data_IF_517612890805
#
_entry.id   IF_517612890805
#
_cell.length_a   1.000
_cell.length_b   1.000
_cell.length_c   1.000
_cell.angle_alpha   90.00
_cell.angle_beta   90.00
_cell.angle_gamma   90.00
#
_symmetry.space_group_name_H-M   'P 1'
#
loop_
_entity.id
_entity.type
_entity.pdbx_description
1 polymer ?
#
# COMPACT_ATOMS: atom_id res chain seq x y z
N UNK A 1 24.34 40.80 -52.56
CA UNK A 1 23.29 41.02 -51.54
C UNK A 1 22.63 39.93 -51.09
N UNK A 2 22.32 39.71 -49.70
CA UNK A 2 21.60 38.55 -48.91
C UNK A 2 20.25 38.75 -49.18
N UNK A 3 19.42 37.01 -48.62
CA UNK A 3 19.41 36.79 -47.43
C UNK A 3 19.12 35.09 -47.53
N UNK A 4 20.14 34.48 -46.85
CA UNK A 4 19.56 33.79 -45.28
C UNK A 4 18.20 33.13 -45.49
N UNK A 5 18.28 31.88 -45.53
CA UNK A 5 16.70 30.97 -44.73
C UNK A 5 16.47 30.08 -45.52
N UNK A 6 17.05 28.98 -45.18
CA UNK A 6 16.72 27.36 -45.35
C UNK A 6 16.54 26.89 -43.87
N UNK A 7 15.98 26.61 -42.84
CA UNK A 7 14.94 25.67 -42.37
C UNK A 7 15.86 24.84 -42.00
N UNK A 8 16.47 24.17 -41.04
CA UNK A 8 15.44 23.73 -39.79
C UNK A 8 14.20 22.55 -39.68
N UNK A 9 14.73 21.32 -40.06
CA UNK A 9 13.96 20.58 -40.37
C UNK A 9 14.12 19.13 -39.55
N UNK A 10 13.25 19.01 -38.88
CA UNK A 10 13.45 17.79 -38.02
C UNK A 10 13.78 17.06 -37.08
N UNK A 11 14.38 17.95 -35.64
CA UNK A 11 14.39 16.80 -34.77
C UNK A 11 13.20 16.15 -34.67
N UNK A 12 13.35 14.81 -35.26
CA UNK A 12 12.09 13.95 -34.44
C UNK A 12 12.90 13.37 -33.05
N UNK A 13 12.10 13.95 -32.26
CA UNK A 13 12.69 13.41 -30.74
C UNK A 13 11.74 12.35 -30.89
N UNK A 14 11.97 10.88 -31.03
CA UNK A 14 11.51 9.82 -30.49
C UNK A 14 11.52 9.73 -29.23
N UNK A 15 10.14 10.51 -28.75
CA UNK A 15 10.04 9.96 -27.28
C UNK A 15 9.20 8.54 -27.21
N UNK A 16 10.53 7.73 -26.75
CA UNK A 16 9.93 6.65 -25.93
C UNK A 16 9.79 6.46 -25.30
N UNK A 17 8.46 6.25 -24.87
CA UNK A 17 7.76 5.77 -23.49
C UNK A 17 8.78 5.40 -22.46
N UNK A 18 9.51 6.16 -21.91
CA UNK A 18 10.44 5.40 -20.72
C UNK A 18 9.52 3.98 -19.97
N UNK A 19 9.38 3.31 -20.38
CA UNK A 19 8.68 1.84 -19.76
C UNK A 19 9.54 1.79 -18.11
N UNK A 20 9.45 2.42 -17.70
CA UNK A 20 10.21 2.05 -16.96
C UNK A 20 9.15 1.50 -15.76
N UNK A 21 9.39 0.26 -15.79
CA UNK A 21 8.88 -0.90 -15.05
C UNK A 21 8.53 -0.48 -13.34
N UNK A 22 7.91 1.21 -13.17
CA UNK A 22 7.01 0.87 -12.42
C UNK A 22 5.96 0.05 -12.39
N UNK A 23 5.79 -0.35 -10.98
CA UNK A 23 4.34 -1.83 -11.27
C UNK A 23 3.26 -0.68 -10.53
N UNK A 24 2.74 0.17 -11.87
CA UNK A 24 1.51 1.20 -10.98
C UNK A 24 0.36 0.10 -10.67
N UNK A 25 0.28 0.42 -9.02
CA UNK A 25 -0.84 0.02 -8.61
C UNK A 25 -1.60 0.87 -9.35
N UNK A 26 -2.54 0.07 -9.87
CA UNK A 26 -4.11 0.92 -10.48
C UNK A 26 -4.72 1.71 -9.29
N UNK A 27 -5.16 3.05 -10.54
CA UNK A 27 -5.58 3.77 -9.10
C UNK A 27 -7.12 3.67 -8.18
N UNK A 28 -7.34 2.25 -8.66
CA UNK A 28 -8.54 1.61 -8.32
C UNK A 28 -8.53 1.59 -6.53
N UNK A 29 -7.21 0.96 -6.23
CA UNK A 29 -6.05 0.71 -4.80
C UNK A 29 -5.29 1.43 -3.86
N UNK A 30 -5.98 2.92 -4.42
CA UNK A 30 -4.82 3.79 -3.12
C UNK A 30 -4.17 3.58 -2.10
N UNK A 31 -5.29 2.57 -1.56
CA UNK A 31 -4.58 2.27 0.26
C UNK A 31 -3.19 1.25 -0.28
N UNK A 32 -2.03 1.48 0.72
CA UNK A 32 -1.26 0.49 0.87
C UNK A 32 -0.74 0.26 2.36
N UNK A 33 -0.23 -0.79 2.50
CA UNK A 33 0.34 -1.45 4.02
C UNK A 33 2.06 -1.20 3.83
N UNK A 34 2.57 -1.12 5.24
CA UNK A 34 3.82 -1.27 4.79
C UNK A 34 3.80 -1.67 6.48
N UNK A 35 4.92 -2.77 6.72
CA UNK A 35 5.02 -3.32 8.15
C UNK A 35 6.53 -2.80 8.58
N UNK A 36 6.11 -2.57 10.05
CA UNK A 36 7.24 -1.95 10.84
C UNK A 36 7.36 -3.16 12.22
N UNK A 37 8.65 -3.01 12.28
CA UNK A 37 9.44 -4.01 13.51
C UNK A 37 8.85 -3.90 14.63
N UNK A 38 8.63 -2.37 14.96
CA UNK A 38 8.31 -1.53 15.96
C UNK A 38 7.58 -0.48 16.28
N UNK A 39 7.45 0.04 17.42
CA UNK A 39 6.61 1.53 17.60
C UNK A 39 7.81 3.07 17.20
N UNK A 40 9.11 2.68 16.94
CA UNK A 40 9.90 3.18 16.69
C UNK A 40 9.68 3.65 14.64
N UNK A 41 10.14 2.67 14.21
CA UNK A 41 9.73 2.75 12.51
C UNK A 41 8.33 3.23 12.77
N UNK A 42 7.31 3.18 12.99
CA UNK A 42 5.76 3.45 13.09
C UNK A 42 5.48 4.76 13.04
N UNK A 43 6.46 5.51 14.32
CA UNK A 43 6.34 6.85 14.92
C UNK A 43 7.12 7.56 13.94
N UNK A 44 8.18 6.97 13.15
CA UNK A 44 8.88 7.89 11.94
C UNK A 44 8.15 8.04 11.15
N UNK A 45 7.42 6.82 10.73
CA UNK A 45 6.50 7.33 9.42
C UNK A 45 5.83 8.15 9.79
N UNK A 46 5.04 8.13 10.72
CA UNK A 46 4.05 9.32 11.22
C UNK A 46 4.66 10.59 11.65
N UNK A 47 5.64 10.75 11.97
CA UNK A 47 6.84 11.69 12.01
C UNK A 47 7.05 12.65 10.57
N UNK A 48 7.61 12.15 9.56
CA UNK A 48 7.52 12.18 8.38
C UNK A 48 5.89 12.62 7.45
N UNK A 49 5.24 11.98 7.89
CA UNK A 49 3.40 11.89 7.38
C UNK A 49 3.58 13.60 7.72
N UNK A 50 3.78 14.01 9.06
CA UNK A 50 3.82 15.38 9.39
C UNK A 50 2.11 15.46 9.96
N UNK A 51 1.48 14.86 10.51
CA UNK A 51 -0.07 14.99 10.69
C UNK A 51 -1.43 15.02 9.32
N UNK A 52 -0.71 14.38 8.24
CA UNK A 52 -1.35 13.45 6.97
C UNK A 52 -2.44 12.68 7.52
N UNK A 53 -3.62 12.98 7.51
CA UNK A 53 -4.40 12.11 8.38
C UNK A 53 -4.62 11.05 7.26
N UNK A 54 -4.00 10.66 5.84
CA UNK A 54 -3.90 9.58 5.00
C UNK A 54 -2.88 8.60 5.24
N UNK A 55 -2.05 8.99 6.58
CA UNK A 55 -0.83 7.87 7.14
C UNK A 55 -1.57 7.71 8.59
N UNK A 56 -1.98 6.40 8.87
CA UNK A 56 -2.39 5.90 9.97
C UNK A 56 -1.71 4.37 10.44
N UNK A 57 -1.20 4.36 11.93
CA UNK A 57 -0.10 3.15 12.26
C UNK A 57 -1.28 2.24 12.65
N UNK A 58 -1.47 1.30 12.76
CA UNK A 58 -2.35 0.53 13.73
C UNK A 58 -1.29 -1.06 14.20
N UNK A 59 -1.39 -1.13 15.40
CA UNK A 59 -0.16 -2.23 16.32
C UNK A 59 -1.12 -3.52 15.44
N UNK A 60 -0.20 -4.06 15.30
CA UNK A 60 -0.49 -5.66 14.57
C UNK A 60 -1.02 -6.76 15.66
N UNK A 61 -2.20 -7.13 15.67
CA UNK A 61 -3.20 -7.92 16.92
C UNK A 61 -2.65 -8.90 17.23
N UNK A 62 -1.24 -8.81 17.29
CA UNK A 62 -0.45 -10.75 17.41
C UNK A 62 0.50 -10.38 18.32
N UNK A 63 1.16 -11.79 18.74
CA UNK A 63 1.96 -11.17 20.29
C UNK A 63 3.53 -10.85 19.64
N UNK A 64 3.20 -10.07 18.98
CA UNK A 64 4.91 -9.24 18.42
C UNK A 64 4.54 -8.07 18.49
N UNK A 65 5.75 -7.12 18.42
CA UNK A 65 5.64 -6.10 18.47
C UNK A 65 5.74 -5.06 17.11
N UNK A 66 5.13 -5.43 16.33
CA UNK A 66 4.75 -5.04 14.65
C UNK A 66 3.70 -3.82 14.84
N UNK A 67 3.69 -3.22 13.88
CA UNK A 67 2.91 -1.98 13.80
C UNK A 67 2.73 -2.27 11.88
N UNK A 68 1.89 -1.58 11.19
CA UNK A 68 1.05 -1.86 10.32
C UNK A 68 1.47 -0.21 10.23
N UNK A 69 1.37 0.67 9.24
CA UNK A 69 1.70 1.96 8.49
C UNK A 69 0.64 1.72 6.98
N UNK A 70 -0.34 2.20 7.45
CA UNK A 70 -1.64 2.55 6.14
C UNK A 70 -1.46 3.66 5.89
N UNK A 71 -1.21 3.99 4.50
CA UNK A 71 -0.88 4.94 3.31
C UNK A 71 -1.89 5.09 2.28
N UNK A 72 -2.29 5.73 2.27
CA UNK A 72 -3.15 6.34 1.23
C UNK A 72 -2.18 6.92 -0.20
N UNK A 73 -2.46 6.72 -1.66
CA UNK A 73 -1.38 7.41 -2.62
C UNK A 73 -2.76 8.15 -3.55
N UNK A 74 -2.58 9.76 -3.47
CA UNK A 74 -3.17 10.78 -4.18
C UNK A 74 -2.72 10.59 -5.65
N UNK A 75 -1.40 10.37 -5.99
CA UNK A 75 -1.09 10.25 -7.44
C UNK A 75 0.51 9.72 -7.47
N UNK A 76 0.50 8.90 -8.75
CA UNK A 76 1.96 7.97 -9.06
C UNK A 76 1.68 6.41 -8.71
N UNK A 77 2.61 6.02 -9.19
CA UNK A 77 3.13 4.73 -8.86
C UNK A 77 3.79 4.10 -7.63
N UNK A 78 2.74 3.26 -6.83
CA UNK A 78 3.25 2.91 -5.79
C UNK A 78 4.20 1.48 -5.95
N UNK A 79 5.62 1.49 -5.63
CA UNK A 79 6.35 0.07 -5.63
C UNK A 79 5.64 -0.54 -4.45
N UNK A 80 4.46 -1.42 -5.16
CA UNK A 80 4.17 -2.49 -4.48
C UNK A 80 5.32 -3.17 -3.75
N UNK A 81 5.60 -3.06 -2.23
CA UNK A 81 7.24 -3.42 -1.19
C UNK A 81 6.19 -4.75 -0.97
N UNK A 82 6.38 -5.97 -2.45
CA UNK A 82 6.48 -7.04 -2.31
C UNK A 82 6.89 -7.92 -0.81
N UNK A 83 7.60 -7.69 -0.24
CA UNK A 83 8.28 -7.87 1.20
C UNK A 83 7.44 -7.78 2.48
N UNK A 84 6.25 -7.04 1.94
CA UNK A 84 4.97 -6.96 3.23
C UNK A 84 4.41 -7.84 3.34
N UNK A 85 4.57 -8.65 4.54
CA UNK A 85 3.90 -10.23 4.91
C UNK A 85 2.32 -9.42 5.04
N UNK A 86 1.87 -8.01 4.89
CA UNK A 86 0.34 -8.08 5.11
C UNK A 86 0.04 -7.45 3.67
N UNK A 87 -1.47 -7.44 3.29
CA UNK A 87 -1.97 -7.16 2.19
C UNK A 87 -3.51 -6.22 2.42
N UNK A 88 -3.34 -5.73 1.61
CA UNK A 88 -4.91 -4.57 1.82
C UNK A 88 -5.74 -4.88 0.96
N UNK A 89 -7.10 -5.02 1.29
CA UNK A 89 -8.16 -5.24 0.29
C UNK A 89 -8.98 -3.77 0.59
N UNK A 90 -9.39 -2.71 -0.44
CA UNK A 90 -10.49 -1.83 -0.30
C UNK A 90 -11.84 -1.81 -0.90
N UNK A 91 -12.73 -1.61 -0.05
CA UNK A 91 -14.32 -1.88 -0.90
C UNK A 91 -14.67 -0.79 -0.35
N UNK A 92 -15.83 0.16 -1.26
CA UNK A 92 -16.61 1.22 -1.13
C UNK A 92 -17.73 1.06 -0.22
N UNK A 93 -17.95 0.18 0.16
CA UNK A 93 -18.62 0.15 1.58
C UNK A 93 -18.99 -1.17 2.02
N UNK A 94 -19.48 -1.40 3.54
CA UNK A 94 -19.53 -1.80 4.59
C UNK A 94 -20.03 -3.25 4.62
N UNK A 95 -20.98 -3.55 3.06
CA UNK A 95 -21.58 -5.29 3.10
C UNK A 95 -20.15 -6.02 2.77
N UNK A 96 -19.94 -5.70 1.05
CA UNK A 96 -18.63 -6.28 0.64
C UNK A 96 -17.20 -6.59 2.12
N UNK A 97 -17.18 -5.63 2.73
CA UNK A 97 -16.02 -5.84 3.27
C UNK A 97 -16.17 -6.88 4.25
N UNK A 98 -17.24 -6.27 5.22
CA UNK A 98 -17.51 -7.41 5.90
C UNK A 98 -18.26 -8.89 5.60
N UNK A 99 -18.34 -8.71 4.70
CA UNK A 99 -18.71 -10.47 3.89
C UNK A 99 -17.34 -10.84 3.58
N UNK A 100 -16.19 -9.95 3.27
CA UNK A 100 -14.80 -10.33 2.84
C UNK A 100 -14.20 -10.71 4.09
N UNK A 101 -14.25 -10.02 5.17
CA UNK A 101 -13.62 -9.84 6.87
C UNK A 101 -14.05 -11.55 7.21
N UNK A 102 -15.07 -11.95 7.76
CA UNK A 102 -16.29 -12.58 7.90
C UNK A 102 -16.11 -14.21 7.42
N UNK A 103 -15.21 -13.89 6.03
CA UNK A 103 -15.00 -15.28 5.20
C UNK A 103 -13.37 -15.27 5.83
N UNK A 104 -12.68 -15.05 6.21
CA UNK A 104 -11.06 -15.37 6.21
C UNK A 104 -11.17 -16.05 8.14
N UNK A 105 -10.14 -16.76 7.95
CA UNK A 105 -9.95 -17.62 9.07
C UNK A 105 -9.08 -16.86 10.19
N UNK A 106 -8.82 -16.85 11.30
CA UNK A 106 -8.36 -16.06 12.30
C UNK A 106 -6.71 -16.28 12.04
N UNK A 107 -6.58 -17.52 11.70
CA UNK A 107 -5.08 -17.75 11.27
C UNK A 107 -4.14 -16.53 9.87
N UNK A 108 -5.17 -15.64 9.33
CA UNK A 108 -4.56 -14.57 8.67
C UNK A 108 -5.10 -12.99 9.48
N UNK A 109 -5.13 -13.27 10.65
CA UNK A 109 -5.05 -12.10 11.40
C UNK A 109 -6.05 -10.65 10.91
N UNK A 110 -7.12 -11.03 10.14
CA UNK A 110 -7.97 -10.15 9.32
C UNK A 110 -8.18 -8.49 10.39
N UNK A 111 -7.66 -8.15 10.02
CA UNK A 111 -8.60 -6.29 10.87
C UNK A 111 -9.15 -5.37 9.69
N UNK A 112 -10.17 -5.21 10.31
CA UNK A 112 -11.23 -3.91 9.61
C UNK A 112 -11.39 -2.83 10.08
N UNK A 113 -11.12 -1.59 8.93
CA UNK A 113 -11.20 -0.45 9.30
C UNK A 113 -11.74 0.09 8.58
N UNK A 114 -12.06 1.87 9.03
CA UNK A 114 -12.93 2.71 8.17
C UNK A 114 -11.77 3.54 7.78
N UNK A 115 -11.31 3.92 6.80
CA UNK A 115 -10.22 5.31 5.83
C UNK A 115 -11.05 6.62 6.09
N UNK A 116 -10.62 7.73 5.89
CA UNK A 116 -10.43 8.73 6.47
C UNK A 116 -11.17 9.43 4.98
N UNK A 117 -11.34 8.47 3.94
CA UNK A 117 -11.79 8.94 2.63
C UNK A 117 -13.61 7.87 2.53
N UNK A 118 -13.59 7.52 3.48
CA UNK A 118 -15.06 6.90 3.97
C UNK A 118 -15.12 5.23 3.10
N UNK A 119 -13.75 4.86 2.60
CA UNK A 119 -13.78 3.63 2.25
C UNK A 119 -13.18 2.10 3.29
N UNK A 120 -13.88 1.11 3.26
CA UNK A 120 -13.61 0.16 4.41
C UNK A 120 -12.10 -0.76 3.84
N UNK A 121 -11.22 -0.86 4.76
CA UNK A 121 -9.97 -1.13 4.21
C UNK A 121 -10.24 -2.27 5.13
N UNK A 122 -9.64 -3.92 4.20
CA UNK A 122 -9.29 -5.57 5.11
C UNK A 122 -8.00 -5.31 5.00
N UNK A 123 -7.52 -5.37 5.81
CA UNK A 123 -6.05 -5.78 6.59
C UNK A 123 -6.19 -7.33 6.30
N UNK A 124 -4.85 -8.18 5.94
CA UNK A 124 -4.63 -9.40 6.50
C UNK A 124 -3.33 -9.77 5.93
N UNK A 125 -2.65 -10.88 6.72
CA UNK A 125 -1.64 -11.74 6.12
C UNK A 125 -1.98 -12.19 4.67
N UNK A 126 -0.23 -11.98 4.00
CA UNK A 126 -0.54 -12.91 2.65
C UNK A 126 -0.81 -14.23 2.57
N UNK A 127 -0.27 -15.22 3.88
CA UNK A 127 -0.07 -16.30 4.40
C UNK A 127 -0.50 -16.49 5.68
N UNK A 128 -1.29 -17.52 6.08
CA UNK A 128 -2.05 -18.15 7.37
C UNK A 128 -0.39 -18.23 7.98
N UNK A 129 -0.78 -17.89 9.40
CA UNK A 129 0.32 -18.21 11.02
C UNK A 129 0.45 -19.22 10.42
N UNK A 130 1.59 -20.34 10.75
CA UNK A 130 1.78 -21.51 10.90
C UNK A 130 1.03 -21.62 12.90
N UNK A 131 0.19 -22.18 12.59
CA UNK A 131 -0.44 -23.00 14.18
C UNK A 131 1.03 -23.74 14.24
N UNK A 132 1.29 -22.78 15.53
CA UNK A 132 2.72 -23.83 16.06
C UNK A 132 2.19 -25.05 16.55
N UNK A 133 2.64 -26.24 16.32
CA UNK A 133 1.84 -27.59 16.84
C UNK A 133 2.71 -27.13 18.18
N UNK A 134 1.55 -27.59 19.04
CA UNK A 134 1.76 -27.32 20.40
C UNK A 134 2.80 -28.64 20.80
N UNK A 135 4.21 -28.13 21.11
CA UNK A 135 5.35 -29.41 21.33
C UNK A 135 5.02 -29.66 22.15
N UNK A 136 4.45 -31.05 22.51
CA UNK A 136 4.05 -31.83 23.89
C UNK A 136 5.45 -32.01 24.40
N UNK A 137 5.63 -32.16 25.83
CA UNK A 137 6.95 -31.97 26.61
C UNK A 137 7.77 -31.13 27.50
#
# INVERSE_FOLDING_TARGET
MRPALFASLLLILVSAPMTADCPCIPLTHVWVVKTCNDWNCASTELAVANGDPQVIAVPVGMNDSRWLVVRRFTAGAAVDVNDDSFQLKQFDGMDGAVKHYSGMTRDYHPMLMTAPDGQVLVLSTKQPEPRGRAVAH
#
